data_IF_681427014979
#
_entry.id   IF_681427014979
#
_cell.length_a   1.000
_cell.length_b   1.000
_cell.length_c   1.000
_cell.angle_alpha   90.00
_cell.angle_beta   90.00
_cell.angle_gamma   90.00
#
_symmetry.space_group_name_H-M   'P 1'
#
loop_
_entity.id
_entity.type
_entity.pdbx_description
1 polymer ?
#
# COMPACT_ATOMS: atom_id res chain seq x y z
N UNK A 1 -44.41 23.96 -60.41
CA UNK A 1 -43.81 24.41 -58.72
C UNK A 1 -43.57 22.64 -57.52
N UNK A 2 -42.90 22.65 -57.81
CA UNK A 2 -42.50 21.22 -56.65
C UNK A 2 -41.74 20.22 -57.45
N UNK A 3 -40.53 20.35 -57.40
CA UNK A 3 -39.67 19.44 -57.69
C UNK A 3 -38.10 19.64 -57.66
N UNK A 4 -37.74 20.44 -56.88
CA UNK A 4 -36.00 21.56 -56.76
C UNK A 4 -35.90 21.72 -55.17
N UNK A 5 -36.31 21.32 -54.39
CA UNK A 5 -35.97 21.12 -52.67
C UNK A 5 -35.95 20.38 -51.67
N UNK A 6 -35.52 19.07 -52.55
CA UNK A 6 -35.25 18.17 -51.39
C UNK A 6 -34.14 17.16 -51.46
N UNK A 7 -32.97 17.90 -52.55
CA UNK A 7 -31.53 17.28 -52.76
C UNK A 7 -30.77 18.11 -51.86
N UNK A 8 -30.65 19.42 -51.49
CA UNK A 8 -29.47 20.22 -50.94
C UNK A 8 -29.60 19.83 -49.67
N UNK A 9 -31.04 19.15 -48.64
CA UNK A 9 -30.69 19.17 -46.93
C UNK A 9 -29.97 17.61 -46.59
N UNK A 10 -29.82 16.80 -47.55
CA UNK A 10 -28.95 15.76 -47.21
C UNK A 10 -26.99 15.95 -47.74
N UNK A 11 -26.85 16.47 -48.07
CA UNK A 11 -25.37 16.81 -48.19
C UNK A 11 -25.15 17.76 -46.81
N UNK A 12 -25.36 18.12 -46.44
CA UNK A 12 -25.13 19.35 -45.31
C UNK A 12 -25.11 18.53 -43.96
N UNK A 13 -26.16 17.57 -43.91
CA UNK A 13 -25.83 16.89 -42.92
C UNK A 13 -25.36 15.01 -42.80
N UNK A 14 -24.30 15.27 -44.06
CA UNK A 14 -23.27 14.09 -44.09
C UNK A 14 -22.08 14.74 -43.57
N UNK A 15 -21.80 16.27 -43.64
CA UNK A 15 -20.63 17.31 -44.07
C UNK A 15 -20.66 17.57 -42.42
N UNK A 16 -21.47 17.54 -41.56
CA UNK A 16 -21.38 18.12 -40.40
C UNK A 16 -21.55 16.52 -39.74
N UNK A 17 -22.32 15.51 -39.96
CA UNK A 17 -21.42 14.31 -39.49
C UNK A 17 -20.28 13.69 -39.68
N UNK A 18 -19.60 13.99 -41.02
CA UNK A 18 -17.86 13.73 -41.07
C UNK A 18 -17.12 14.96 -40.78
N UNK A 19 -17.45 16.25 -40.00
CA UNK A 19 -16.71 17.09 -39.14
C UNK A 19 -16.75 16.51 -37.70
N UNK A 20 -17.80 16.40 -37.19
CA UNK A 20 -18.08 15.88 -35.76
C UNK A 20 -16.93 14.50 -35.53
N UNK A 21 -17.15 13.41 -36.50
CA UNK A 21 -16.11 11.77 -36.59
C UNK A 21 -14.74 12.48 -36.45
N UNK A 22 -14.19 13.70 -36.63
CA UNK A 22 -12.74 14.15 -36.96
C UNK A 22 -12.50 14.62 -35.83
N UNK A 23 -12.90 14.64 -34.85
CA UNK A 23 -12.56 15.22 -33.44
C UNK A 23 -12.54 14.20 -32.43
N UNK A 24 -12.93 12.85 -32.57
CA UNK A 24 -12.76 11.99 -31.43
C UNK A 24 -11.32 10.70 -31.85
N UNK A 25 -10.74 10.90 -32.35
CA UNK A 25 -9.86 10.09 -32.64
C UNK A 25 -7.92 11.05 -32.28
N UNK A 26 -7.94 10.97 -31.47
CA UNK A 26 -6.49 11.24 -30.88
C UNK A 26 -6.63 10.94 -29.14
N UNK A 27 -7.14 10.47 -28.23
CA UNK A 27 -6.88 10.41 -27.10
C UNK A 27 -5.82 9.64 -26.91
N UNK A 28 -4.28 10.01 -26.97
CA UNK A 28 -3.33 9.46 -26.79
C UNK A 28 -3.15 8.72 -25.40
N UNK A 29 -3.44 7.33 -25.59
CA UNK A 29 -3.52 6.68 -24.04
C UNK A 29 -2.01 6.92 -23.46
N UNK A 30 -2.31 7.90 -22.31
CA UNK A 30 -1.57 8.39 -21.75
C UNK A 30 -0.63 7.30 -20.92
N UNK A 31 0.87 6.94 -21.23
CA UNK A 31 1.39 5.98 -20.65
C UNK A 31 1.26 5.98 -19.00
N UNK A 32 1.86 4.74 -18.43
CA UNK A 32 1.28 4.66 -16.79
C UNK A 32 2.10 5.83 -16.03
N UNK A 33 3.62 6.13 -16.37
CA UNK A 33 4.09 7.13 -15.63
C UNK A 33 3.85 8.76 -15.94
N UNK A 34 3.03 8.82 -16.63
CA UNK A 34 2.20 10.20 -17.01
C UNK A 34 1.19 10.07 -16.45
N UNK A 35 0.61 8.99 -16.31
CA UNK A 35 -1.00 9.44 -15.37
C UNK A 35 -0.68 8.95 -14.15
N UNK A 36 0.52 7.85 -13.43
CA UNK A 36 1.03 8.30 -11.78
C UNK A 36 1.82 9.35 -11.39
N UNK A 37 2.21 10.26 -12.36
CA UNK A 37 2.46 11.28 -12.41
C UNK A 37 1.42 12.87 -11.88
N UNK A 38 0.37 12.42 -12.66
CA UNK A 38 -0.81 13.28 -12.68
C UNK A 38 -1.29 12.96 -11.52
N UNK A 39 -1.54 11.89 -11.07
CA UNK A 39 -2.17 11.35 -9.97
C UNK A 39 -1.51 11.68 -8.56
N UNK A 40 -0.15 11.71 -8.70
CA UNK A 40 0.73 12.12 -7.59
C UNK A 40 0.39 13.54 -7.42
N UNK A 41 0.88 14.52 -8.49
CA UNK A 41 0.89 15.45 -8.56
C UNK A 41 -1.00 16.40 -8.20
N UNK A 42 -1.51 16.08 -8.30
CA UNK A 42 -2.80 15.73 -7.39
C UNK A 42 -3.32 15.26 -5.79
N UNK A 43 -2.91 14.67 -5.33
CA UNK A 43 -2.76 14.06 -4.51
C UNK A 43 -1.87 15.16 -3.66
N UNK A 44 -0.88 15.55 -4.47
CA UNK A 44 0.32 16.91 -3.39
C UNK A 44 -0.55 18.04 -3.10
N UNK A 45 -1.06 18.76 -4.34
CA UNK A 45 -2.30 19.56 -4.28
C UNK A 45 -3.14 19.60 -3.01
N UNK A 46 -3.90 18.54 -3.14
CA UNK A 46 -4.97 18.42 -2.22
C UNK A 46 -4.08 17.88 -0.85
N UNK A 47 -3.25 17.40 -0.69
CA UNK A 47 -2.41 17.78 0.62
C UNK A 47 -2.10 19.04 1.01
N UNK A 48 -1.56 19.43 0.41
CA UNK A 48 -1.04 21.30 0.34
C UNK A 48 -2.50 22.32 1.02
N UNK A 49 -3.50 21.90 0.65
CA UNK A 49 -4.83 22.63 0.90
C UNK A 49 -5.01 22.44 2.59
N UNK A 50 -4.54 21.09 3.33
CA UNK A 50 -4.82 20.28 4.04
C UNK A 50 -3.83 20.58 5.31
N UNK A 51 -2.72 21.23 4.79
CA UNK A 51 -1.31 21.32 5.43
C UNK A 51 -1.12 22.60 6.62
N UNK A 52 -1.27 22.06 7.85
CA UNK A 52 -1.23 23.14 9.09
C UNK A 52 0.07 23.93 9.13
N UNK A 53 0.24 25.25 9.76
CA UNK A 53 1.61 25.74 9.77
C UNK A 53 2.10 25.23 10.76
N UNK A 54 3.18 24.70 10.84
CA UNK A 54 4.63 24.00 11.40
C UNK A 54 4.35 22.61 11.22
N UNK A 55 3.47 21.69 10.74
CA UNK A 55 3.23 20.49 10.13
C UNK A 55 4.71 19.80 9.39
N UNK A 56 5.69 20.18 9.50
CA UNK A 56 7.19 19.41 9.27
C UNK A 56 6.95 18.39 8.99
N UNK A 57 6.14 17.06 9.17
CA UNK A 57 6.16 15.85 8.68
C UNK A 57 5.30 15.42 7.78
N UNK A 58 3.73 16.34 7.52
CA UNK A 58 3.13 16.05 6.58
C UNK A 58 3.95 17.02 5.18
N UNK A 59 4.72 18.29 5.79
CA UNK A 59 5.05 18.80 4.43
C UNK A 59 6.34 17.97 4.14
N UNK A 60 6.79 17.22 4.65
CA UNK A 60 8.06 16.09 4.29
C UNK A 60 7.68 15.40 3.03
N UNK A 61 6.70 14.60 3.75
CA UNK A 61 5.71 13.52 3.18
C UNK A 61 5.23 14.05 1.90
N UNK A 62 4.40 15.65 1.79
CA UNK A 62 4.28 15.75 0.71
C UNK A 62 5.25 16.45 -0.50
N UNK A 63 6.39 16.99 -0.11
CA UNK A 63 7.78 17.31 -0.61
C UNK A 63 8.55 15.47 -1.06
N UNK A 64 8.34 14.29 -0.60
CA UNK A 64 9.17 12.99 -1.17
C UNK A 64 7.59 12.93 -2.14
N UNK A 65 6.47 12.88 -2.18
CA UNK A 65 5.22 12.67 -3.03
C UNK A 65 5.98 13.87 -4.14
N UNK A 66 6.13 14.82 -4.06
CA UNK A 66 6.65 15.65 -5.25
C UNK A 66 7.55 15.79 -5.86
N UNK A 67 8.70 15.00 -4.99
CA UNK A 67 9.84 14.19 -6.01
C UNK A 67 9.57 13.27 -6.85
N UNK A 68 8.65 12.01 -6.07
CA UNK A 68 8.22 11.26 -6.89
C UNK A 68 7.90 11.47 -8.34
N UNK A 69 6.11 12.58 -8.07
CA UNK A 69 6.33 12.89 -9.12
C UNK A 69 7.18 13.42 -10.65
N UNK A 70 7.77 14.50 -10.23
CA UNK A 70 9.15 14.50 -10.51
C UNK A 70 9.62 13.46 -11.72
N UNK A 71 10.32 11.57 -11.16
CA UNK A 71 10.45 11.03 -11.46
C UNK A 71 9.81 10.44 -12.66
N UNK A 72 8.53 10.09 -12.17
CA UNK A 72 7.43 10.07 -13.34
C UNK A 72 7.51 10.75 -14.13
N UNK A 73 7.31 12.14 -14.24
CA UNK A 73 7.49 13.21 -15.49
C UNK A 73 9.05 12.69 -16.17
N UNK A 74 9.90 12.49 -15.73
CA UNK A 74 11.30 12.17 -16.38
C UNK A 74 11.23 10.86 -16.81
N UNK A 75 10.34 9.91 -16.62
CA UNK A 75 10.38 8.37 -17.32
C UNK A 75 9.31 8.44 -18.36
N UNK A 76 8.59 9.27 -18.31
CA UNK A 76 7.42 8.86 -19.33
C UNK A 76 7.89 8.93 -20.65
N UNK A 77 7.08 8.65 -21.34
CA UNK A 77 7.28 8.80 -23.56
C UNK A 77 6.51 9.36 -23.62
N UNK A 78 5.45 9.57 -23.02
CA UNK A 78 4.66 10.44 -23.34
C UNK A 78 4.81 11.98 -23.32
N UNK A 79 6.31 12.18 -23.58
CA UNK A 79 6.62 13.69 -23.57
C UNK A 79 5.94 14.72 -24.52
N UNK A 80 5.31 14.58 -25.58
CA UNK A 80 5.06 15.27 -26.75
C UNK A 80 3.49 15.16 -26.46
N UNK A 81 2.80 14.65 -25.38
CA UNK A 81 1.84 15.00 -25.09
C UNK A 81 1.18 15.98 -23.96
N UNK A 82 -0.38 16.88 -24.41
CA UNK A 82 -0.56 18.12 -23.95
C UNK A 82 -0.83 18.42 -22.84
N UNK A 83 -1.11 16.94 -22.37
CA UNK A 83 -1.35 16.42 -20.90
C UNK A 83 0.16 16.49 -20.09
N UNK A 84 1.57 16.27 -20.64
CA UNK A 84 2.68 16.29 -20.49
C UNK A 84 2.83 17.62 -19.85
N UNK A 85 2.83 18.56 -20.58
CA UNK A 85 3.04 19.77 -20.54
C UNK A 85 2.41 20.52 -19.02
N UNK A 86 1.21 20.22 -19.14
CA UNK A 86 -0.13 20.38 -17.93
C UNK A 86 0.91 19.77 -16.77
N UNK A 87 1.32 18.73 -16.59
CA UNK A 87 1.44 18.42 -15.45
C UNK A 87 2.58 19.16 -15.08
N UNK A 88 3.89 18.86 -15.78
CA UNK A 88 5.14 19.87 -15.41
C UNK A 88 4.81 20.96 -15.26
N UNK A 89 3.97 21.62 -15.54
CA UNK A 89 3.47 23.40 -15.22
C UNK A 89 2.93 22.87 -13.60
N UNK A 90 2.05 21.99 -13.27
CA UNK A 90 1.37 21.99 -12.36
C UNK A 90 2.54 21.70 -11.23
N UNK A 91 2.96 20.72 -11.31
CA UNK A 91 4.30 20.39 -10.45
C UNK A 91 5.01 21.50 -10.11
N UNK A 92 5.49 21.96 -10.91
CA UNK A 92 6.37 23.86 -11.02
C UNK A 92 5.39 24.45 -9.88
N UNK A 93 4.29 25.11 -10.03
CA UNK A 93 3.71 26.23 -9.49
C UNK A 93 3.23 25.26 -8.00
N UNK A 94 3.31 23.62 -7.44
CA UNK A 94 3.20 23.30 -6.36
C UNK A 94 4.93 23.18 -6.01
N UNK A 95 5.76 22.81 -6.47
CA UNK A 95 6.70 22.95 -6.08
C UNK A 95 7.44 24.48 -5.39
N UNK A 96 7.19 25.56 -6.08
CA UNK A 96 6.97 27.25 -5.58
C UNK A 96 6.63 27.03 -4.40
N UNK A 97 4.82 26.83 -4.35
CA UNK A 97 3.91 27.00 -3.23
C UNK A 97 5.02 26.12 -1.86
N UNK A 98 5.58 25.40 -2.04
CA UNK A 98 6.24 24.42 -1.19
C UNK A 98 7.38 24.87 -0.99
N UNK A 99 8.04 25.56 -1.35
CA UNK A 99 9.20 26.78 -0.90
C UNK A 99 8.43 27.63 -0.53
N UNK A 100 7.68 28.78 -0.26
CA UNK A 100 6.98 29.78 0.14
C UNK A 100 6.46 29.30 1.34
N UNK A 101 6.14 28.65 2.11
CA UNK A 101 5.38 27.77 3.23
C UNK A 101 6.52 27.37 4.17
N UNK A 102 7.79 26.81 3.30
CA UNK A 102 9.14 26.62 4.00
C UNK A 102 9.57 27.97 4.35
N UNK A 103 9.55 28.86 3.35
CA UNK A 103 9.73 30.54 3.72
C UNK A 103 9.42 31.10 5.00
N UNK A 104 8.35 31.03 4.95
CA UNK A 104 6.86 31.59 5.82
C UNK A 104 7.26 31.06 6.97
N UNK A 105 7.11 29.93 7.44
CA UNK A 105 7.51 28.74 8.57
C UNK A 105 8.98 29.26 9.10
N UNK A 106 9.47 29.58 8.27
CA UNK A 106 11.16 30.59 9.01
C UNK A 106 11.23 31.36 9.38
N UNK A 107 10.59 32.34 8.55
CA UNK A 107 10.25 33.20 9.30
C UNK A 107 9.58 34.07 10.14
N UNK A 108 8.99 32.89 10.71
CA UNK A 108 7.94 33.24 12.14
C UNK A 108 8.56 32.83 13.22
N UNK A 109 9.22 30.99 12.82
CA UNK A 109 10.53 30.88 13.78
C UNK A 109 11.24 32.17 14.25
N UNK A 110 11.74 32.38 13.03
CA UNK A 110 13.22 33.40 13.95
C UNK A 110 12.28 34.43 14.20
N UNK A 111 10.97 35.39 14.24
CA UNK A 111 10.34 36.38 15.11
C UNK A 111 9.63 36.30 16.46
N UNK A 112 9.78 34.34 16.43
CA UNK A 112 9.44 34.03 17.77
C UNK A 112 10.36 34.18 18.38
N UNK A 113 11.53 33.52 18.24
CA UNK A 113 12.94 33.22 18.89
C UNK A 113 13.21 35.33 19.07
N UNK A 114 13.11 35.76 18.46
CA UNK A 114 13.55 37.43 18.28
C UNK A 114 12.63 37.76 19.37
N UNK A 115 11.19 37.73 19.38
CA UNK A 115 10.81 38.58 20.56
C UNK A 115 11.07 37.33 22.55
N UNK A 116 11.22 36.46 22.04
CA UNK A 116 11.74 35.85 23.34
C UNK A 116 13.39 36.57 24.02
N UNK A 117 13.94 37.11 22.72
CA UNK A 117 15.36 37.74 23.49
C UNK A 117 15.20 38.94 23.88
N UNK A 118 14.07 39.80 24.07
CA UNK A 118 14.02 41.08 24.28
C UNK A 118 14.32 40.81 25.90
N UNK A 119 15.27 42.08 26.70
CA UNK A 119 15.26 41.94 27.90
C UNK A 119 13.92 42.29 28.66
N UNK A 120 13.61 42.02 29.68
CA UNK A 120 12.33 43.03 30.72
C UNK A 120 12.56 44.00 30.69
N UNK A 121 11.24 44.98 30.62
CA UNK A 121 11.61 46.29 30.66
C UNK A 121 12.00 46.35 32.37
N UNK A 122 12.92 47.43 32.52
CA UNK A 122 13.70 47.74 33.65
C UNK A 122 12.74 48.37 34.67
N UNK A 123 12.34 47.47 36.06
CA UNK A 123 11.76 47.78 36.97
C UNK A 123 12.08 49.02 37.77
N UNK A 124 10.66 49.61 37.72
CA UNK A 124 10.85 51.01 39.00
C UNK A 124 11.34 50.52 40.30
N UNK A 125 12.21 50.33 41.20
CA UNK A 125 12.35 50.71 42.51
C UNK A 125 11.25 51.34 43.50
N UNK A 126 10.87 50.19 44.44
CA UNK A 126 9.99 51.23 45.95
C UNK A 126 9.99 50.57 46.79
N UNK A 127 10.10 50.61 47.86
CA UNK A 127 11.13 50.13 48.91
C UNK A 127 10.35 49.28 50.05
N UNK A 128 11.70 48.47 50.37
CA UNK A 128 12.17 47.77 51.98
C UNK A 128 10.82 46.94 52.56
N UNK A 129 11.13 45.50 53.35
CA UNK A 129 10.65 44.75 53.08
C UNK A 129 9.63 44.36 54.17
N UNK A 130 8.24 44.30 54.07
CA UNK A 130 7.91 43.53 54.92
C UNK A 130 7.39 41.77 55.72
N UNK A 131 7.91 41.10 56.23
CA UNK A 131 7.98 40.03 56.87
C UNK A 131 7.98 39.07 55.92
N UNK A 132 9.13 38.34 56.02
CA UNK A 132 8.67 36.79 55.29
C UNK A 132 8.00 36.21 55.72
N UNK A 133 6.74 35.65 54.66
CA UNK A 133 5.54 34.43 54.57
C UNK A 133 7.21 33.37 54.52
N UNK A 134 6.70 32.03 55.21
CA UNK A 134 7.70 30.90 54.58
C UNK A 134 7.54 30.64 53.37
N UNK A 135 8.48 30.50 52.62
CA UNK A 135 8.88 30.08 51.19
C UNK A 135 8.18 28.80 50.75
N UNK A 136 7.09 29.02 50.10
CA UNK A 136 6.76 28.01 49.70
C UNK A 136 6.72 27.43 48.22
N UNK A 137 7.82 26.16 48.55
CA UNK A 137 8.36 25.16 47.62
C UNK A 137 7.74 25.37 46.35
N UNK A 138 8.13 25.74 44.83
CA UNK A 138 7.94 25.61 43.86
C UNK A 138 6.84 24.06 43.61
N UNK A 139 6.17 23.83 43.11
CA UNK A 139 5.24 22.36 42.55
C UNK A 139 5.69 22.42 41.18
N UNK A 140 6.59 21.68 40.36
CA UNK A 140 7.32 21.09 39.45
C UNK A 140 5.90 20.47 38.58
N UNK A 141 5.26 20.61 37.81
CA UNK A 141 4.40 20.36 36.62
C UNK A 141 4.53 19.39 35.52
N UNK A 142 5.80 19.74 35.09
CA UNK A 142 6.44 19.12 34.11
C UNK A 142 6.17 17.45 33.69
N UNK A 143 6.02 16.74 35.49
CA UNK A 143 5.48 15.25 35.48
C UNK A 143 3.91 15.07 34.63
N UNK A 144 3.32 16.21 34.88
CA UNK A 144 1.93 15.93 34.24
C UNK A 144 1.86 16.07 32.62
N UNK A 145 2.75 17.28 32.13
CA UNK A 145 3.20 16.98 30.89
C UNK A 145 3.60 15.58 30.26
N UNK A 146 4.43 14.73 31.49
CA UNK A 146 5.31 13.63 30.76
C UNK A 146 4.10 12.40 30.74
N UNK A 147 3.45 12.56 31.73
CA UNK A 147 2.20 11.44 31.74
C UNK A 147 0.98 11.61 30.62
N UNK A 148 1.12 12.58 30.36
CA UNK A 148 0.25 12.80 29.11
C UNK A 148 0.80 13.09 27.57
N UNK A 149 2.36 12.46 27.48
CA UNK A 149 3.20 12.16 26.26
C UNK A 149 2.42 10.86 25.43
N UNK A 150 2.98 11.41 24.05
CA UNK A 150 2.36 10.15 23.27
C UNK A 150 3.15 8.97 23.90
N UNK A 151 4.63 8.82 24.03
CA UNK A 151 5.35 8.00 24.07
C UNK A 151 5.39 7.08 25.61
N UNK A 152 4.27 8.04 26.57
CA UNK A 152 3.94 7.48 27.44
C UNK A 152 2.32 6.97 27.57
N UNK A 153 1.74 6.68 26.43
CA UNK A 153 0.95 6.02 26.48
C UNK A 153 0.23 4.54 26.37
N UNK A 154 -0.93 3.89 27.09
CA UNK A 154 -0.38 2.42 26.66
C UNK A 154 -0.97 1.76 25.38
N UNK A 155 0.21 1.17 24.87
CA UNK A 155 0.22 0.27 23.37
C UNK A 155 -1.02 -0.54 23.33
N UNK A 156 -1.42 -0.53 22.15
CA UNK A 156 -2.28 -1.93 21.58
C UNK A 156 -1.62 -2.69 20.82
N UNK A 157 -1.61 -4.12 20.90
CA UNK A 157 -0.84 -4.92 20.14
C UNK A 157 -2.30 -5.24 18.86
N UNK A 158 -1.19 -5.07 17.85
CA UNK A 158 -2.24 -5.62 16.44
C UNK A 158 -3.13 -6.81 16.64
N UNK A 159 -2.80 -7.96 17.17
CA UNK A 159 -3.44 -8.86 17.66
C UNK A 159 -4.15 -8.79 18.75
N UNK A 160 -4.34 -8.09 19.29
CA UNK A 160 -4.87 -7.69 20.85
C UNK A 160 -6.27 -8.72 20.83
N UNK A 161 -6.69 -9.05 22.04
CA UNK A 161 -8.24 -9.90 22.63
C UNK A 161 -9.07 -8.91 23.07
N UNK A 162 -10.51 -8.91 23.01
CA UNK A 162 -11.46 -7.87 23.06
C UNK A 162 -11.18 -7.28 24.73
N UNK A 163 -10.75 -8.25 25.60
CA UNK A 163 -10.14 -8.20 27.00
C UNK A 163 -9.20 -6.56 27.00
N UNK A 164 -8.02 -7.49 26.35
CA UNK A 164 -6.67 -6.58 26.06
C UNK A 164 -7.23 -5.04 25.54
N UNK A 165 -8.46 -5.34 24.81
CA UNK A 165 -8.76 -4.22 23.90
C UNK A 165 -9.66 -3.21 25.13
N UNK A 166 -10.08 -3.71 25.83
CA UNK A 166 -11.20 -3.52 27.20
C UNK A 166 -10.25 -2.62 27.75
N UNK A 167 -8.75 -2.80 28.93
CA UNK A 167 -7.87 -2.80 29.10
C UNK A 167 -7.37 -1.10 28.70
N UNK A 168 -6.85 -1.59 27.94
CA UNK A 168 -6.57 -0.55 27.26
C UNK A 168 -7.26 0.69 26.69
N UNK A 169 -9.25 0.68 26.45
CA UNK A 169 -9.70 1.76 25.99
C UNK A 169 -10.06 2.43 27.50
N UNK A 170 -10.65 1.35 28.48
CA UNK A 170 -10.76 2.06 29.96
C UNK A 170 -9.47 3.26 30.43
N UNK A 171 -8.18 2.57 30.39
CA UNK A 171 -7.34 3.44 30.47
C UNK A 171 -7.21 4.44 29.90
N UNK A 172 -7.49 4.60 28.52
CA UNK A 172 -7.54 5.97 27.58
C UNK A 172 -8.62 6.63 27.80
N UNK A 173 -9.67 5.93 28.64
CA UNK A 173 -10.80 6.88 29.05
C UNK A 173 -10.64 7.76 29.93
N UNK A 174 -10.13 7.07 31.37
CA UNK A 174 -9.77 7.60 32.46
C UNK A 174 -8.57 9.01 32.13
N UNK A 175 -8.10 8.57 31.21
CA UNK A 175 -6.92 9.85 30.75
C UNK A 175 -7.30 11.26 30.16
N UNK A 176 -8.97 10.74 29.38
CA UNK A 176 -9.94 12.06 28.96
C UNK A 176 -10.59 12.11 30.07
N UNK A 177 -11.09 12.12 31.07
CA UNK A 177 -11.89 11.84 32.06
C UNK A 177 -11.65 12.10 33.44
N UNK A 178 -11.87 11.37 34.16
CA UNK A 178 -10.99 11.38 35.57
C UNK A 178 -10.33 11.16 35.99
N UNK A 179 -8.88 10.92 35.58
CA UNK A 179 -7.29 11.50 35.52
C UNK A 179 -7.15 12.77 35.11
N UNK A 180 -7.65 13.20 33.71
CA UNK A 180 -8.06 14.64 33.60
C UNK A 180 -8.14 15.78 34.16
N UNK A 181 -9.76 15.33 35.04
CA UNK A 181 -10.34 16.06 35.87
C UNK A 181 -9.49 16.22 37.14
N UNK A 182 -9.10 15.25 38.02
CA UNK A 182 -7.88 15.34 38.94
C UNK A 182 -6.39 15.68 38.79
N UNK A 183 -6.07 16.02 37.65
CA UNK A 183 -5.04 16.84 37.53
C UNK A 183 -4.92 17.65 37.17
N UNK A 184 -6.10 18.43 36.29
CA UNK A 184 -7.07 19.93 36.48
C UNK A 184 -6.66 20.68 37.86
N UNK A 185 -7.19 19.73 38.47
CA UNK A 185 -7.69 20.12 40.06
C UNK A 185 -5.98 20.11 40.79
N UNK A 186 -5.12 19.47 40.36
CA UNK A 186 -3.58 19.32 40.94
C UNK A 186 -2.94 20.92 40.33
N UNK A 187 -3.24 21.07 39.12
CA UNK A 187 -2.87 22.64 38.38
C UNK A 187 -3.76 23.73 38.93
N UNK A 188 -4.92 23.68 39.41
CA UNK A 188 -5.60 24.99 40.22
C UNK A 188 -5.31 24.83 41.57
N UNK A 189 -5.14 24.00 42.06
CA UNK A 189 -4.50 23.73 43.57
C UNK A 189 -2.91 24.49 44.19
N UNK A 190 -2.28 24.13 42.72
CA UNK A 190 -0.66 24.61 42.95
C UNK A 190 -0.93 26.27 42.75
N UNK A 191 -1.75 26.80 41.40
CA UNK A 191 -1.87 28.02 40.91
C UNK A 191 -2.50 28.69 42.45
N UNK A 192 -3.56 28.20 42.83
CA UNK A 192 -4.09 28.89 44.37
C UNK A 192 -3.38 29.51 45.39
N UNK A 193 -2.61 27.97 45.83
CA UNK A 193 -1.26 28.23 46.98
C UNK A 193 -0.13 29.21 46.45
N UNK A 194 0.01 29.59 45.22
CA UNK A 194 1.10 30.37 44.59
C UNK A 194 2.31 29.67 44.34
N UNK A 195 2.13 28.30 43.98
CA UNK A 195 3.04 26.95 43.96
C UNK A 195 3.38 27.47 42.78
N UNK A 196 2.71 27.75 41.95
CA UNK A 196 2.97 27.69 40.54
C UNK A 196 2.61 28.77 39.51
N UNK A 197 3.04 29.45 39.06
CA UNK A 197 3.41 30.61 38.11
C UNK A 197 1.87 30.25 37.24
N UNK A 198 0.77 32.00 36.91
CA UNK A 198 0.16 31.69 35.86
C UNK A 198 0.24 30.77 34.75
N UNK A 199 1.84 31.64 34.00
CA UNK A 199 2.18 31.24 32.96
C UNK A 199 2.51 29.87 32.82
N UNK A 200 2.64 28.56 33.89
CA UNK A 200 3.21 27.27 33.82
C UNK A 200 1.97 27.17 34.17
N UNK A 201 0.95 27.23 34.70
CA UNK A 201 -0.63 26.40 35.05
C UNK A 201 -0.73 26.32 33.35
N UNK A 202 -0.91 27.81 32.73
CA UNK A 202 -2.23 27.61 31.27
C UNK A 202 -0.94 27.39 30.85
N UNK A 203 0.63 27.18 30.36
CA UNK A 203 1.14 26.21 29.62
C UNK A 203 0.61 24.77 29.88
N UNK A 204 0.71 24.26 31.02
CA UNK A 204 0.12 22.43 31.04
C UNK A 204 -1.14 22.62 31.27
N UNK A 205 -2.16 23.09 31.25
CA UNK A 205 -3.56 23.36 31.15
C UNK A 205 -3.99 22.98 29.76
N UNK A 206 -3.61 24.34 28.49
CA UNK A 206 -3.34 23.63 27.44
C UNK A 206 -3.24 22.71 26.76
N UNK A 207 -1.24 22.22 26.90
CA UNK A 207 -0.97 21.26 26.90
C UNK A 207 -2.06 19.84 26.83
N UNK A 208 -2.03 19.92 28.30
CA UNK A 208 -3.32 18.83 28.80
C UNK A 208 -4.62 18.53 28.08
N UNK A 209 -5.60 19.30 27.86
CA UNK A 209 -6.77 19.51 27.71
C UNK A 209 -6.76 19.79 26.38
N UNK A 210 -6.35 20.41 25.07
CA UNK A 210 -6.56 20.67 23.81
C UNK A 210 -5.57 19.99 23.00
N UNK A 211 -4.21 19.90 22.78
CA UNK A 211 -3.74 19.03 21.94
C UNK A 211 -3.43 17.58 22.85
N UNK A 212 -3.50 17.48 23.40
CA UNK A 212 -3.35 15.83 23.82
C UNK A 212 -4.86 15.43 24.23
N UNK A 213 -5.92 15.93 24.12
CA UNK A 213 -7.10 15.21 24.19
C UNK A 213 -7.53 15.10 22.61
N UNK A 214 -6.77 15.62 21.58
CA UNK A 214 -6.89 15.63 20.07
C UNK A 214 -5.67 14.31 19.68
N UNK A 215 -4.75 14.07 20.90
CA UNK A 215 -3.91 12.82 20.36
C UNK A 215 -4.72 11.70 20.60
N UNK A 216 -5.49 11.50 21.75
CA UNK A 216 -6.17 10.72 22.36
C UNK A 216 -7.65 10.32 21.15
N UNK A 217 -8.12 11.14 21.14
CA UNK A 217 -9.32 10.54 20.03
C UNK A 217 -8.58 10.27 18.38
N UNK A 218 -7.24 10.85 18.00
CA UNK A 218 -6.47 10.17 16.95
C UNK A 218 -6.36 8.65 17.08
N UNK A 219 -5.93 8.33 18.20
CA UNK A 219 -5.33 6.90 18.63
C UNK A 219 -6.29 6.04 18.22
N UNK A 220 -7.33 6.59 19.31
CA UNK A 220 -8.86 5.57 19.47
C UNK A 220 -9.44 5.31 17.50
N UNK A 221 -9.49 6.43 17.24
CA UNK A 221 -10.07 6.74 15.99
C UNK A 221 -9.79 5.31 15.11
N UNK A 222 -8.11 5.61 14.46
CA UNK A 222 -7.31 4.92 14.32
C UNK A 222 -7.36 2.99 14.70
N UNK A 223 -7.55 2.88 15.79
CA UNK A 223 -7.44 1.90 16.25
C UNK A 223 -9.02 0.96 15.87
N UNK A 224 -10.22 1.44 15.80
CA UNK A 224 -11.30 1.29 15.17
C UNK A 224 -11.43 1.26 13.53
N UNK A 225 -10.05 2.48 13.02
CA UNK A 225 -10.25 2.08 11.40
C UNK A 225 -9.90 0.89 10.93
N UNK A 226 -8.43 0.39 12.04
CA UNK A 226 -7.81 -0.75 11.67
C UNK A 226 -8.68 -2.04 11.63
N UNK A 227 -9.42 -1.94 12.41
CA UNK A 227 -10.45 -3.37 12.94
C UNK A 227 -11.21 -3.19 12.11
N UNK A 228 -12.19 -2.34 11.82
CA UNK A 228 -13.05 -2.08 10.47
C UNK A 228 -12.56 -1.99 9.53
N UNK A 229 -11.11 -2.00 8.91
CA UNK A 229 -10.55 -2.72 7.23
C UNK A 229 -10.31 -3.90 7.42
N UNK A 230 -10.03 -4.97 8.69
CA UNK A 230 -10.10 -5.86 8.89
C UNK A 230 -11.35 -6.84 8.37
N UNK A 231 -12.32 -5.76 9.18
CA UNK A 231 -13.48 -6.52 8.83
C UNK A 231 -13.75 -6.31 7.48
N UNK A 232 -13.65 -5.67 6.87
CA UNK A 232 -13.89 -4.47 5.34
C UNK A 232 -13.26 -5.88 4.30
N UNK A 233 -11.72 -5.91 4.46
CA UNK A 233 -11.03 -7.17 3.11
C UNK A 233 -11.25 -8.33 3.65
N UNK A 234 -12.28 -8.74 4.50
CA UNK A 234 -12.95 -10.41 4.46
C UNK A 234 -14.15 -10.13 3.61
N UNK A 235 -15.02 -9.53 3.59
CA UNK A 235 -16.06 -9.46 2.79
C UNK A 235 -16.58 -10.31 1.75
N UNK A 236 -15.45 -9.70 0.78
CA UNK A 236 -15.42 -10.29 -0.25
C UNK A 236 -14.93 -11.58 -0.31
N UNK A 237 -14.52 -12.50 0.45
CA UNK A 237 -14.11 -13.51 0.91
C UNK A 237 -14.98 -14.45 1.44
N UNK A 238 -15.97 -14.37 2.02
CA UNK A 238 -17.27 -14.44 3.34
C UNK A 238 -17.91 -14.40 1.89
N UNK A 239 -18.23 -13.45 1.23
CA UNK A 239 -19.52 -13.77 0.00
C UNK A 239 -19.40 -14.65 -0.62
N UNK A 240 -18.06 -14.97 -1.22
CA UNK A 240 -17.71 -16.43 -2.35
C UNK A 240 -18.12 -17.38 -1.26
N UNK A 241 -17.52 -17.53 -0.58
CA UNK A 241 -17.62 -19.08 0.47
C UNK A 241 -19.13 -19.13 0.98
N UNK A 242 -19.67 -17.90 0.90
CA UNK A 242 -21.27 -18.24 1.26
C UNK A 242 -21.93 -18.65 -0.10
N UNK A 243 -21.67 -18.42 -0.92
CA UNK A 243 -21.94 -18.66 -2.28
C UNK A 243 -21.92 -20.10 -3.03
N UNK A 244 -20.97 -20.59 -2.36
CA UNK A 244 -20.65 -22.20 -2.83
C UNK A 244 -21.30 -23.24 -2.38
N UNK A 245 -21.84 -23.88 -2.99
CA UNK A 245 -23.30 -25.46 -3.11
C UNK A 245 -22.14 -25.94 -2.65
N UNK A 246 -22.91 -26.86 -1.62
CA UNK A 246 -22.61 -28.14 -1.01
C UNK A 246 -22.60 -29.49 -2.35
N UNK A 247 -23.32 -29.15 -3.62
CA UNK A 247 -22.81 -30.39 -4.67
C UNK A 247 -21.94 -29.54 -5.47
N UNK A 248 -20.98 -28.29 -5.38
CA UNK A 248 -19.82 -27.79 -5.89
C UNK A 248 -18.74 -28.33 -5.65
N UNK A 249 -18.04 -29.65 -5.82
CA UNK A 249 -16.81 -29.98 -4.97
C UNK A 249 -16.10 -29.25 -5.17
N UNK A 250 -15.87 -28.58 -6.56
CA UNK A 250 -14.53 -27.89 -6.91
C UNK A 250 -14.36 -26.63 -6.31
N UNK A 251 -15.63 -25.79 -6.08
CA UNK A 251 -15.76 -25.06 -5.59
C UNK A 251 -15.50 -25.18 -3.47
N UNK A 252 -16.26 -26.09 -3.59
CA UNK A 252 -16.07 -26.66 -1.85
C UNK A 252 -14.41 -26.84 -1.79
N UNK A 253 -13.35 -27.66 -2.50
CA UNK A 253 -12.12 -27.37 -2.27
C UNK A 253 -11.12 -26.52 -2.70
N UNK A 254 -11.87 -25.26 -3.50
CA UNK A 254 -11.34 -23.89 -3.67
C UNK A 254 -10.77 -23.71 -2.35
N UNK A 255 -12.03 -23.45 -1.27
CA UNK A 255 -11.87 -22.89 -0.18
C UNK A 255 -11.62 -24.02 1.36
N UNK A 256 -11.18 -24.73 1.01
CA UNK A 256 -11.96 -25.83 2.07
C UNK A 256 -11.14 -26.93 2.01
N UNK A 257 -10.35 -27.00 0.72
CA UNK A 257 -9.26 -28.32 0.31
C UNK A 257 -7.66 -27.86 0.87
N UNK A 258 -7.31 -28.95 1.64
CA UNK A 258 -5.76 -29.09 2.19
C UNK A 258 -5.31 -27.91 3.49
N UNK A 259 -4.27 -27.18 3.04
CA UNK A 259 -4.25 -25.95 3.79
C UNK A 259 -4.88 -24.91 4.12
N UNK A 260 -6.21 -24.70 2.54
CA UNK A 260 -6.86 -23.46 2.58
C UNK A 260 -8.33 -23.36 3.53
N UNK A 261 -8.24 -24.75 3.93
CA UNK A 261 -9.49 -24.37 5.28
C UNK A 261 -9.08 -24.00 6.54
N UNK A 262 -7.72 -24.36 7.08
CA UNK A 262 -7.30 -23.82 8.03
C UNK A 262 -7.05 -21.97 8.19
N UNK A 263 -6.32 -21.55 6.92
CA UNK A 263 -5.77 -20.99 6.36
C UNK A 263 -7.13 -19.59 6.35
N UNK A 264 -8.58 -20.16 5.92
CA UNK A 264 -9.72 -19.63 5.80
C UNK A 264 -10.21 -19.13 7.09
N UNK A 265 -10.17 -20.03 7.83
CA UNK A 265 -10.69 -20.10 9.33
C UNK A 265 -10.16 -19.23 9.91
N UNK A 266 -9.12 -19.08 10.18
CA UNK A 266 -8.11 -18.35 10.86
C UNK A 266 -8.13 -16.82 10.82
N UNK A 267 -8.41 -16.37 9.03
CA UNK A 267 -8.83 -15.41 8.58
C UNK A 267 -9.61 -14.70 9.38
N UNK A 268 -11.34 -15.43 9.07
CA UNK A 268 -12.30 -15.08 8.98
C UNK A 268 -12.11 -15.05 10.76
N UNK A 269 -12.03 -15.68 11.74
CA UNK A 269 -11.65 -15.68 12.87
C UNK A 269 -11.21 -14.51 13.14
N UNK A 270 -9.97 -14.24 12.69
CA UNK A 270 -9.24 -12.98 12.91
C UNK A 270 -10.13 -11.25 12.74
N UNK A 271 -11.03 -11.43 11.60
CA UNK A 271 -11.99 -10.48 11.52
C UNK A 271 -13.26 -10.22 12.15
N UNK A 272 -13.54 -11.49 12.93
CA UNK A 272 -14.64 -11.58 14.14
C UNK A 272 -14.50 -10.69 15.46
N UNK A 273 -12.69 -11.43 15.73
CA UNK A 273 -12.06 -10.79 16.60
C UNK A 273 -12.04 -9.39 16.41
N UNK A 274 -11.22 -8.69 15.76
CA UNK A 274 -11.29 -7.39 15.33
C UNK A 274 -12.89 -6.72 15.46
N UNK A 275 -14.02 -7.33 14.61
CA UNK A 275 -15.21 -6.73 15.00
C UNK A 275 -15.60 -6.72 16.75
N UNK A 276 -15.40 -7.88 17.48
CA UNK A 276 -15.57 -7.37 19.31
C UNK A 276 -14.27 -6.85 19.91
N UNK A 277 -13.20 -6.20 19.18
CA UNK A 277 -12.25 -5.23 19.96
C UNK A 277 -12.87 -4.26 19.01
N UNK A 278 -13.75 -4.01 18.11
CA UNK A 278 -14.34 -2.57 17.54
C UNK A 278 -15.61 -2.29 18.47
N UNK A 279 -16.36 -3.35 18.88
CA UNK A 279 -17.55 -3.38 19.44
C UNK A 279 -17.02 -2.79 21.01
N UNK A 280 -16.20 -3.46 21.32
CA UNK A 280 -14.99 -2.57 23.13
C UNK A 280 -15.05 -1.08 22.85
N UNK A 281 -14.64 -0.66 22.03
CA UNK A 281 -14.20 0.98 21.41
C UNK A 281 -15.59 1.60 21.52
N UNK A 282 -16.69 1.22 21.09
CA UNK A 282 -17.55 1.46 20.63
C UNK A 282 -18.70 1.78 22.21
N UNK A 283 -18.45 1.20 22.74
CA UNK A 283 -19.02 0.56 24.70
C UNK A 283 -18.43 1.73 25.41
N UNK A 284 -17.05 1.98 25.25
CA UNK A 284 -15.99 2.79 26.43
C UNK A 284 -16.23 3.71 25.61
N UNK A 285 -15.98 4.34 24.80
CA UNK A 285 -15.88 5.56 23.89
C UNK A 285 -17.22 6.03 23.39
N UNK A 286 -18.23 5.77 23.12
CA UNK A 286 -19.23 6.19 22.81
C UNK A 286 -19.23 5.86 21.07
N UNK A 287 -20.18 5.45 20.99
CA UNK A 287 -20.48 5.28 19.24
C UNK A 287 -20.93 3.67 18.52
N UNK A 288 -20.84 3.65 17.62
CA UNK A 288 -21.43 1.83 17.07
C UNK A 288 -21.52 2.59 15.12
N UNK A 289 -21.02 1.04 14.84
CA UNK A 289 -21.29 1.08 13.70
C UNK A 289 -22.51 0.56 13.14
N UNK A 290 -23.54 0.77 12.76
CA UNK A 290 -25.07 0.31 12.77
C UNK A 290 -24.94 -0.83 11.84
N UNK A 291 -23.42 -0.84 10.23
CA UNK A 291 -23.49 -2.03 9.28
C UNK A 291 -22.75 -3.03 10.07
N UNK A 292 -21.80 -2.81 10.82
CA UNK A 292 -21.19 -3.58 11.19
C UNK A 292 -21.55 -4.85 11.37
N UNK A 293 -22.77 -5.01 12.15
CA UNK A 293 -23.60 -6.18 12.86
C UNK A 293 -23.81 -7.25 11.44
N UNK A 294 -24.38 -6.32 10.45
CA UNK A 294 -24.17 -6.72 9.23
C UNK A 294 -23.12 -7.72 8.43
N UNK A 295 -21.99 -6.93 8.63
CA UNK A 295 -21.00 -7.39 8.14
C UNK A 295 -20.09 -8.91 9.19
N UNK A 296 -20.16 -8.72 10.24
CA UNK A 296 -20.13 -10.31 10.96
C UNK A 296 -21.10 -11.05 10.58
N UNK A 297 -22.33 -11.16 10.67
CA UNK A 297 -22.82 -12.33 10.37
C UNK A 297 -22.51 -12.82 9.05
N UNK A 298 -22.57 -11.98 8.03
CA UNK A 298 -22.00 -12.19 6.73
C UNK A 298 -20.27 -13.43 7.15
N UNK A 299 -19.91 -12.60 7.69
CA UNK A 299 -18.68 -13.27 8.20
C UNK A 299 -18.81 -14.81 8.71
N UNK A 300 -19.68 -14.31 9.97
CA UNK A 300 -19.85 -15.70 11.13
C UNK A 300 -20.18 -17.10 9.97
N UNK A 301 -21.28 -16.72 9.31
CA UNK A 301 -22.01 -17.46 8.10
C UNK A 301 -21.08 -18.05 7.14
N UNK A 302 -19.76 -17.12 6.70
CA UNK A 302 -19.07 -18.17 5.89
C UNK A 302 -17.71 -19.22 6.80
N UNK A 303 -17.80 -18.36 8.07
CA UNK A 303 -17.16 -19.16 8.87
C UNK A 303 -18.15 -20.68 8.91
N UNK A 304 -18.86 -20.57 9.62
CA UNK A 304 -20.00 -22.04 9.45
C UNK A 304 -20.21 -22.74 8.12
N UNK A 305 -19.85 -22.18 6.70
CA UNK A 305 -20.29 -22.77 5.67
C UNK A 305 -18.67 -23.72 5.73
N UNK A 306 -17.56 -22.78 5.97
CA UNK A 306 -16.50 -23.58 5.70
C UNK A 306 -16.12 -24.86 6.28
N UNK A 307 -17.51 -25.30 7.38
CA UNK A 307 -16.86 -26.48 8.85
C UNK A 307 -17.87 -27.60 7.42
N UNK A 308 -18.91 -26.87 6.91
CA UNK A 308 -19.86 -27.79 6.07
C UNK A 308 -19.50 -28.39 4.53
N UNK A 309 -18.85 -27.25 4.12
CA UNK A 309 -17.33 -27.55 2.72
C UNK A 309 -16.69 -28.64 3.20
N UNK A 310 -16.07 -28.41 4.33
CA UNK A 310 -14.96 -29.63 4.65
C UNK A 310 -15.18 -30.41 4.20
N UNK A 311 -15.88 -31.62 4.53
CA UNK A 311 -15.76 -33.09 4.46
C UNK A 311 -16.40 -33.02 2.88
N UNK A 312 -17.03 -32.38 2.16
CA UNK A 312 -16.91 -32.22 0.77
C UNK A 312 -15.45 -31.99 0.03
N UNK A 313 -15.12 -30.90 0.64
CA UNK A 313 -13.74 -30.60 0.01
C UNK A 313 -12.57 -32.13 0.38
N UNK A 314 -12.91 -32.80 1.36
CA UNK A 314 -11.84 -33.75 1.91
C UNK A 314 -11.92 -34.80 0.63
N UNK A 315 -13.30 -35.13 0.77
CA UNK A 315 -14.12 -36.39 -0.77
C UNK A 315 -13.44 -35.78 -2.07
N UNK A 316 -13.49 -34.70 -2.91
CA UNK A 316 -13.03 -33.94 -3.88
C UNK A 316 -11.30 -34.21 -4.26
N UNK A 317 -10.46 -34.07 -2.47
CA UNK A 317 -8.97 -34.20 -2.51
C UNK A 317 -8.70 -35.29 -2.62
N UNK A 318 -9.74 -36.98 -2.03
CA UNK A 318 -8.93 -37.83 -2.47
C UNK A 318 -9.67 -38.50 -3.47
N UNK A 319 -10.60 -37.72 -3.98
CA UNK A 319 -10.91 -38.15 -5.54
C UNK A 319 -9.77 -36.98 -6.58
N UNK A 320 -9.09 -36.28 -6.54
CA UNK A 320 -8.07 -36.21 -7.35
C UNK A 320 -6.95 -36.45 -7.05
N UNK A 321 -6.61 -36.95 -5.86
CA UNK A 321 -5.18 -37.76 -5.52
C UNK A 321 -5.70 -38.99 -6.15
N UNK A 322 -6.86 -39.65 -6.31
CA UNK A 322 -6.77 -41.30 -7.28
C UNK A 322 -7.33 -40.90 -8.58
N UNK A 323 -7.28 -39.53 -8.67
CA UNK A 323 -7.41 -39.10 -10.35
C UNK A 323 -6.51 -39.43 -10.65
N UNK A 324 -6.26 -40.42 -12.28
CA UNK A 324 -4.76 -40.45 -12.70
C UNK A 324 -3.77 -39.60 -13.27
N UNK A 325 -3.38 -39.42 -12.42
CA UNK A 325 -2.26 -37.99 -12.96
C UNK A 325 -2.36 -38.10 -14.13
N UNK A 326 -2.55 -37.23 -15.38
CA UNK A 326 -2.82 -37.04 -16.13
C UNK A 326 -0.96 -37.02 -16.70
N UNK A 327 -0.54 -38.44 -17.13
CA UNK A 327 0.62 -38.57 -18.08
C UNK A 327 1.10 -37.54 -18.77
N UNK A 328 0.98 -36.15 -18.32
CA UNK A 328 1.21 -35.59 -19.73
C UNK A 328 2.78 -36.18 -20.68
N UNK A 329 2.17 -36.39 -22.00
CA UNK A 329 3.48 -36.73 -22.70
C UNK A 329 5.00 -36.59 -22.05
N UNK A 330 5.65 -37.40 -21.95
CA UNK A 330 7.04 -37.05 -21.83
C UNK A 330 7.03 -36.26 -23.59
N UNK A 331 7.39 -35.02 -23.04
CA UNK A 331 7.95 -33.92 -23.99
C UNK A 331 9.92 -34.16 -24.01
N UNK A 332 9.38 -34.87 -25.25
CA UNK A 332 11.17 -34.65 -25.72
C UNK A 332 12.12 -33.38 -25.36
N UNK A 333 13.28 -34.34 -24.93
CA UNK A 333 14.15 -33.22 -24.70
C UNK A 333 14.64 -31.75 -25.83
N UNK A 334 14.42 -30.94 -25.40
CA UNK A 334 14.18 -29.71 -26.88
C UNK A 334 15.56 -28.36 -25.80
N UNK A 335 15.43 -27.94 -25.01
CA UNK A 335 16.28 -26.97 -24.64
C UNK A 335 17.72 -27.74 -24.30
N UNK A 336 19.00 -27.52 -24.93
CA UNK A 336 20.29 -27.57 -25.05
C UNK A 336 20.91 -27.68 -23.52
N UNK A 337 21.25 -29.52 -23.12
CA UNK A 337 22.41 -29.15 -21.70
C UNK A 337 23.60 -28.08 -21.92
N UNK A 338 23.64 -27.00 -21.75
CA UNK A 338 24.44 -26.21 -21.83
C UNK A 338 24.14 -25.07 -20.46
N UNK A 339 25.55 -25.15 -19.68
CA UNK A 339 25.90 -23.86 -18.78
C UNK A 339 26.21 -22.69 -19.50
N UNK A 340 25.34 -21.23 -18.69
CA UNK A 340 25.14 -20.21 -19.44
C UNK A 340 24.93 -19.25 -18.35
N UNK A 341 25.84 -18.37 -18.39
CA UNK A 341 25.73 -17.01 -17.81
C UNK A 341 24.43 -15.80 -18.26
N UNK A 342 23.93 -15.23 -17.61
CA UNK A 342 23.03 -14.06 -17.82
C UNK A 342 23.35 -12.86 -17.43
N UNK A 343 23.89 -12.18 -18.48
CA UNK A 343 24.40 -11.04 -17.83
C UNK A 343 23.70 -9.76 -17.86
N UNK A 344 23.03 -9.08 -17.10
CA UNK A 344 21.51 -7.96 -17.24
C UNK A 344 23.00 -6.83 -16.61
N UNK A 345 23.21 -5.61 -17.68
CA UNK A 345 23.43 -4.16 -17.52
C UNK A 345 25.16 -4.40 -16.88
N UNK A 346 25.70 -5.22 -17.47
CA UNK A 346 27.16 -5.62 -17.52
C UNK A 346 27.40 -6.08 -15.91
N UNK A 347 26.56 -6.87 -15.47
CA UNK A 347 26.45 -7.67 -14.00
C UNK A 347 26.16 -9.03 -14.46
N UNK A 348 26.66 -10.12 -13.86
CA UNK A 348 25.95 -11.72 -14.05
C UNK A 348 24.35 -11.58 -12.83
N UNK A 349 23.25 -11.76 -13.66
CA UNK A 349 22.22 -11.70 -12.97
C UNK A 349 21.95 -12.87 -12.29
N UNK A 350 22.28 -14.13 -13.22
CA UNK A 350 21.91 -15.76 -13.30
C UNK A 350 22.55 -16.26 -14.06
N UNK A 351 22.81 -17.79 -13.47
CA UNK A 351 23.79 -19.05 -14.22
C UNK A 351 22.69 -19.85 -14.32
N UNK A 352 23.48 -20.37 -15.14
CA UNK A 352 22.27 -22.28 -15.81
C UNK A 352 23.36 -23.09 -16.02
N UNK A 353 23.34 -24.57 -14.81
CA UNK A 353 24.07 -25.43 -15.55
C UNK A 353 23.63 -26.69 -16.05
N UNK A 354 24.57 -27.40 -16.52
CA UNK A 354 24.18 -27.67 -17.55
C UNK A 354 23.25 -29.01 -17.91
N UNK A 355 23.00 -29.34 -15.98
CA UNK A 355 21.79 -29.97 -15.63
C UNK A 355 20.20 -29.27 -15.58
N UNK A 356 20.63 -28.24 -15.94
CA UNK A 356 19.57 -26.97 -15.93
C UNK A 356 19.46 -26.52 -14.22
N UNK A 357 19.75 -26.70 -13.77
CA UNK A 357 20.19 -25.88 -12.11
C UNK A 357 20.03 -24.47 -12.46
N UNK A 358 19.53 -23.63 -11.55
CA UNK A 358 19.55 -22.17 -11.75
C UNK A 358 20.09 -21.57 -10.42
N UNK A 359 21.03 -20.77 -10.69
CA UNK A 359 21.39 -19.36 -9.39
C UNK A 359 21.44 -18.15 -10.11
N UNK A 360 20.52 -18.06 -8.75
CA UNK A 360 20.60 -16.52 -8.76
C UNK A 360 21.35 -15.26 -7.61
N UNK A 361 22.26 -14.96 -7.81
CA UNK A 361 23.02 -14.27 -6.90
C UNK A 361 23.71 -15.45 -5.85
N UNK A 362 24.15 -16.01 -6.66
CA UNK A 362 24.39 -16.98 -5.61
C UNK A 362 23.59 -17.77 -4.54
N UNK A 363 22.29 -18.15 -5.00
CA UNK A 363 21.53 -19.18 -4.20
C UNK A 363 20.91 -20.05 -5.77
N UNK A 364 21.01 -21.45 -5.28
CA UNK A 364 20.00 -22.31 -6.07
C UNK A 364 18.92 -21.75 -6.21
N UNK A 365 17.63 -21.40 -6.67
CA UNK A 365 16.76 -21.09 -6.46
C UNK A 365 15.48 -22.14 -7.75
N UNK A 366 15.71 -22.93 -8.06
CA UNK A 366 14.70 -23.83 -9.57
C UNK A 366 15.76 -24.25 -10.04
N UNK A 367 15.29 -25.37 -10.77
CA UNK A 367 15.38 -26.23 -11.94
C UNK A 367 14.92 -26.18 -13.27
N UNK A 368 15.59 -26.00 -14.95
CA UNK A 368 15.02 -26.00 -15.54
C UNK A 368 15.33 -27.39 -16.67
N UNK A 369 14.64 -27.90 -16.65
CA UNK A 369 14.90 -29.26 -16.84
C UNK A 369 14.96 -29.25 -18.42
N UNK A 370 15.70 -30.14 -19.43
CA UNK A 370 15.67 -30.41 -20.95
C UNK A 370 14.19 -30.31 -21.69
N UNK A 371 13.58 -31.11 -21.05
CA UNK A 371 11.70 -31.25 -21.23
C UNK A 371 10.94 -30.02 -20.82
N UNK A 372 11.92 -28.80 -20.52
CA UNK A 372 10.98 -27.44 -20.80
C UNK A 372 10.53 -27.43 -19.13
N UNK A 373 10.39 -28.37 -18.21
CA UNK A 373 10.03 -28.35 -17.09
C UNK A 373 10.71 -27.08 -16.22
N UNK A 374 9.95 -26.53 -15.20
CA UNK A 374 10.25 -25.35 -14.04
C UNK A 374 9.89 -26.17 -12.86
N UNK A 375 11.12 -26.14 -12.22
CA UNK A 375 10.84 -26.45 -10.87
C UNK A 375 11.24 -25.64 -9.51
N UNK A 376 10.43 -25.19 -8.48
CA UNK A 376 10.62 -24.33 -7.60
C UNK A 376 10.74 -25.12 -6.05
N UNK A 377 11.43 -24.51 -5.13
CA UNK A 377 11.24 -25.51 -4.00
C UNK A 377 10.75 -26.61 -4.14
N UNK A 378 11.44 -28.00 -5.28
CA UNK A 378 11.24 -29.25 -5.49
C UNK A 378 9.71 -29.35 -5.77
N UNK A 379 8.96 -28.44 -5.96
CA UNK A 379 7.34 -28.29 -6.49
C UNK A 379 7.62 -27.81 -7.89
N UNK A 380 6.77 -28.76 -9.19
CA UNK A 380 6.49 -28.29 -10.70
C UNK A 380 5.56 -27.00 -10.46
N UNK A 381 6.62 -25.78 -10.92
CA UNK A 381 5.38 -24.65 -10.94
C UNK A 381 5.49 -24.11 -12.14
N UNK A 382 6.25 -24.43 -12.70
CA UNK A 382 5.71 -24.07 -14.87
C UNK A 382 6.20 -24.83 -15.64
N UNK A 383 6.29 -24.54 -17.05
CA UNK A 383 6.25 -25.34 -18.20
C UNK A 383 7.25 -24.21 -19.03
N UNK A 384 8.01 -24.62 -20.04
CA UNK A 384 8.06 -23.96 -21.40
C UNK A 384 7.78 -25.06 -22.21
N UNK A 385 6.65 -25.03 -23.12
CA UNK A 385 6.44 -26.13 -24.25
C UNK A 385 7.70 -25.73 -25.89
N UNK A 386 7.56 -27.07 -26.58
CA UNK A 386 8.65 -26.83 -27.35
C UNK A 386 8.27 -26.05 -28.83
N UNK A 387 6.61 -25.47 -28.61
CA UNK A 387 6.08 -24.16 -29.43
C UNK A 387 6.04 -23.10 -28.98
N UNK A 388 7.60 -23.16 -27.62
CA UNK A 388 7.36 -21.61 -27.39
C UNK A 388 6.10 -21.41 -25.93
N UNK A 389 5.08 -21.66 -26.37
CA UNK A 389 4.21 -21.70 -25.11
C UNK A 389 5.10 -21.65 -23.34
N UNK A 390 5.09 -20.85 -22.72
CA UNK A 390 5.17 -20.56 -21.50
C UNK A 390 3.95 -20.93 -20.22
N UNK A 391 4.10 -22.02 -19.29
CA UNK A 391 2.98 -21.98 -18.35
C UNK A 391 3.55 -21.94 -16.90
N UNK A 392 2.74 -21.46 -15.87
CA UNK A 392 2.67 -21.12 -14.83
C UNK A 392 1.82 -21.61 -14.07
N UNK A 393 1.78 -22.12 -12.62
CA UNK A 393 0.51 -22.35 -12.08
C UNK A 393 -0.58 -22.75 -12.72
N UNK A 394 -0.44 -23.35 -13.98
CA UNK A 394 -2.10 -24.35 -14.61
C UNK A 394 -2.21 -22.86 -15.66
N UNK A 395 -1.36 -21.99 -15.97
CA UNK A 395 -1.84 -20.69 -16.76
C UNK A 395 -0.80 -20.63 -17.73
N UNK A 396 -1.11 -20.41 -19.06
CA UNK A 396 -0.33 -20.05 -19.83
C UNK A 396 -0.01 -18.74 -19.54
N UNK A 397 1.17 -18.10 -19.48
CA UNK A 397 1.67 -16.54 -19.22
C UNK A 397 2.12 -16.16 -20.39
N UNK A 398 3.05 -16.38 -21.14
CA UNK A 398 3.50 -16.16 -22.45
C UNK A 398 3.50 -16.80 -23.62
N UNK A 399 4.82 -16.81 -24.54
CA UNK A 399 4.93 -17.48 -25.95
C UNK A 399 6.47 -16.89 -25.72
N UNK A 400 6.84 -17.56 -26.34
CA UNK A 400 8.60 -17.72 -27.11
C UNK A 400 8.65 -17.86 -28.65
N UNK A 401 8.70 -16.65 -29.34
CA UNK A 401 8.62 -17.08 -30.95
C UNK A 401 10.01 -17.27 -31.79
N UNK A 402 10.08 -18.32 -32.62
CA UNK A 402 11.17 -18.74 -32.94
C UNK A 402 12.41 -17.74 -33.23
N UNK A 403 11.80 -16.68 -33.97
CA UNK A 403 12.82 -15.15 -34.26
C UNK A 403 12.90 -14.45 -32.94
N UNK A 404 13.09 -15.10 -31.81
CA UNK A 404 13.50 -14.59 -30.28
C UNK A 404 12.76 -13.58 -29.60
N UNK A 405 11.63 -13.51 -29.85
CA UNK A 405 10.61 -12.58 -29.22
C UNK A 405 9.91 -13.20 -28.52
N UNK A 406 9.46 -12.42 -27.08
CA UNK A 406 9.19 -12.61 -25.95
C UNK A 406 8.12 -11.88 -26.07
N UNK A 407 6.92 -12.86 -25.78
CA UNK A 407 5.48 -12.49 -25.67
C UNK A 407 4.49 -12.24 -24.06
N UNK A 408 4.39 -11.48 -23.42
CA UNK A 408 3.28 -11.71 -22.46
C UNK A 408 2.02 -10.98 -22.07
N UNK A 409 1.38 -11.64 -21.33
CA UNK A 409 -0.17 -10.80 -21.76
C UNK A 409 -0.78 -10.03 -22.78
N UNK A 410 -0.04 -11.02 -24.25
CA UNK A 410 -0.87 -10.51 -25.44
C UNK A 410 0.73 -9.16 -25.95
N UNK A 411 1.50 -8.90 -25.51
CA UNK A 411 2.39 -7.52 -25.66
C UNK A 411 3.72 -8.05 -25.91
N UNK A 412 4.73 -7.95 -27.26
CA UNK A 412 5.66 -8.22 -26.81
C UNK A 412 6.57 -7.28 -25.80
N UNK A 413 7.14 -8.42 -24.69
CA UNK A 413 8.25 -7.43 -23.82
C UNK A 413 9.48 -7.90 -23.92
N UNK A 414 9.75 -8.64 -24.76
CA UNK A 414 11.40 -9.04 -25.47
C UNK A 414 11.74 -9.29 -26.92
N UNK A 415 12.81 -9.65 -26.53
CA UNK A 415 13.63 -9.78 -27.85
C UNK A 415 15.08 -10.52 -27.39
N UNK A 416 15.25 -11.57 -27.83
CA UNK A 416 16.71 -12.32 -28.00
C UNK A 416 17.29 -12.43 -29.11
N UNK A 417 18.35 -11.70 -29.47
CA UNK A 417 19.03 -12.27 -30.92
C UNK A 417 19.68 -13.33 -31.11
N UNK A 418 19.60 -13.93 -32.37
CA UNK A 418 20.27 -14.89 -32.63
C UNK A 418 22.14 -14.95 -32.24
N UNK A 419 22.79 -13.78 -31.80
CA UNK A 419 23.94 -13.69 -31.20
C UNK A 419 24.26 -13.89 -29.56
N UNK A 420 22.87 -13.66 -28.98
CA UNK A 420 22.81 -13.81 -27.42
C UNK A 420 22.50 -12.55 -26.95
N UNK A 421 22.42 -11.43 -27.49
CA UNK A 421 21.67 -10.10 -26.97
C UNK A 421 20.48 -9.85 -26.80
N UNK A 422 20.80 -9.45 -25.23
CA UNK A 422 19.40 -9.37 -25.21
C UNK A 422 18.11 -7.72 -24.99
N UNK A 423 17.36 -7.56 -25.50
CA UNK A 423 17.06 -6.04 -25.20
C UNK A 423 15.39 -6.16 -24.54
N UNK A 424 16.15 -5.03 -23.36
CA UNK A 424 14.61 -4.83 -22.71
C UNK A 424 14.45 -3.23 -22.90
N UNK A 425 13.06 -3.03 -22.72
CA UNK A 425 12.58 -1.84 -23.12
C UNK A 425 12.86 -1.04 -24.54
N UNK A 426 13.42 -1.84 -25.15
CA UNK A 426 13.34 -1.67 -26.75
C UNK A 426 15.56 -1.11 -26.83
N UNK A 427 16.20 -1.31 -25.73
CA UNK A 427 17.19 -1.21 -25.42
C UNK A 427 18.21 -2.69 -25.50
N UNK A 428 19.68 -3.14 -25.45
CA UNK A 428 20.16 -3.59 -25.72
C UNK A 428 20.49 -3.69 -24.10
N UNK A 429 20.23 -4.48 -23.24
CA UNK A 429 20.61 -4.83 -21.57
C UNK A 429 20.95 -5.72 -21.21
N UNK A 430 20.86 -7.13 -21.99
CA UNK A 430 21.84 -8.15 -21.19
C UNK A 430 22.35 -9.02 -22.42
N UNK A 431 23.00 -9.99 -21.75
CA UNK A 431 24.11 -10.92 -22.76
C UNK A 431 23.96 -12.56 -22.53
N UNK A 432 23.62 -13.39 -22.90
CA UNK A 432 24.11 -14.85 -22.75
C UNK A 432 25.15 -15.51 -23.40
N UNK A 433 25.98 -15.95 -22.35
CA UNK A 433 27.34 -16.09 -22.19
C UNK A 433 27.89 -18.03 -21.80
N UNK A 434 28.12 -18.87 -22.60
CA UNK A 434 28.12 -18.98 -24.38
C UNK A 434 26.85 -18.49 -24.75
N UNK A 435 26.73 -18.10 -25.70
CA UNK A 435 25.54 -18.30 -26.75
C UNK A 435 25.68 -19.44 -27.70
N UNK A 436 24.83 -20.49 -27.67
CA UNK A 436 24.98 -21.56 -28.62
C UNK A 436 23.67 -21.87 -28.99
N UNK A 437 22.73 -20.80 -28.89
CA UNK A 437 21.38 -21.27 -30.18
C UNK A 437 20.16 -21.62 -29.05
N UNK A 438 20.48 -21.70 -27.69
CA UNK A 438 19.67 -22.22 -26.41
C UNK A 438 19.66 -21.01 -25.78
N UNK A 439 18.28 -20.15 -25.91
CA UNK A 439 18.06 -18.89 -26.20
C UNK A 439 16.30 -18.55 -24.89
N UNK A 440 15.70 -19.64 -24.89
CA UNK A 440 14.58 -19.74 -24.17
C UNK A 440 14.88 -19.85 -22.31
N UNK A 441 15.64 -20.73 -22.12
CA UNK A 441 16.21 -20.26 -20.50
C UNK A 441 16.40 -18.87 -20.12
N UNK A 442 17.22 -18.14 -21.26
CA UNK A 442 17.13 -16.96 -20.99
C UNK A 442 16.00 -16.18 -21.29
N UNK A 443 14.88 -16.76 -21.72
CA UNK A 443 13.53 -15.93 -21.88
C UNK A 443 12.90 -15.88 -20.77
N UNK A 444 12.98 -16.95 -20.32
CA UNK A 444 12.60 -17.38 -18.78
C UNK A 444 13.26 -16.31 -17.63
N UNK A 445 14.31 -16.48 -17.66
CA UNK A 445 15.30 -15.32 -16.31
C UNK A 445 14.95 -14.11 -16.66
N UNK A 446 14.90 -13.27 -17.77
CA UNK A 446 14.68 -12.64 -18.07
C UNK A 446 13.41 -11.85 -18.21
N UNK A 447 12.70 -12.45 -18.68
CA UNK A 447 10.91 -12.09 -18.99
C UNK A 447 10.09 -12.29 -18.01
N UNK A 448 10.12 -13.61 -17.71
CA UNK A 448 9.60 -14.36 -16.54
C UNK A 448 10.26 -14.48 -15.27
N UNK A 449 11.32 -13.55 -15.02
CA UNK A 449 11.88 -13.42 -13.25
C UNK A 449 11.14 -13.05 -12.33
N UNK A 450 9.98 -12.83 -12.34
CA UNK A 450 8.89 -12.32 -11.49
C UNK A 450 8.64 -13.87 -10.76
N UNK A 451 8.28 -14.95 -11.56
CA UNK A 451 8.31 -16.06 -10.98
C UNK A 451 8.88 -16.87 -10.34
N UNK A 452 10.14 -16.41 -10.44
CA UNK A 452 11.33 -17.09 -9.40
C UNK A 452 11.44 -16.28 -7.87
N UNK A 453 12.21 -17.67 -6.85
CA UNK A 453 12.21 -16.04 -5.88
C UNK A 453 13.87 -15.17 -5.85
N UNK A 454 13.53 -14.42 -5.14
CA UNK A 454 14.63 -13.68 -5.08
C UNK A 454 15.82 -13.96 -3.70
#
# INVERSE_FOLDING_TARGET
MGHTMLNTCCCFLFQVALLITMAVDQVQAMDADLNLATRTINEVSKGLERLRPGDVSNYNRLSGKLNKAAKYLESTKSKSLPEFAAAVKRWGELQSRMAEIATAWNAAQQKAQAAASLPPPAARQAPAPAQAMPAVEPVDLDPLMTKYQRSALPRLAESATPEQARVWAEHMKALQTTQLQSDLATIDSALASGTASQSDAERVRRWISEMFQDNIKRTVARQIQINEGIIDSMLYSSDLINDVKLDDKNGAYRFAGDDKLENNRMRLDNALRAGAVAAVFDEVFGGGNPVRTGKLNRIESARARLDELAPVAAQQAMRLAHAPKKQRPVTKDFLAPIAQEFWLNGSVMAESEADGSIWIEANDVADITHNGRIWIDSNERGSVEPNGEVWFDGNQVGSLEPNGEVWRGGNQVGLIEQNGTVWIDGSPAGEIVPFQGEWKRAALLYYFRDFFPR
#
